data_IF_327227559312
#
_entry.id   IF_327227559312
#
_cell.length_a   1.000
_cell.length_b   1.000
_cell.length_c   1.000
_cell.angle_alpha   90.00
_cell.angle_beta   90.00
_cell.angle_gamma   90.00
#
_symmetry.space_group_name_H-M   'P 1'
#
loop_
_entity.id
_entity.type
_entity.pdbx_description
1 polymer ?
#
# COMPACT_ATOMS: atom_id res chain seq x y z
N UNK A 1 2.54 3.33 -11.88
CA UNK A 1 2.22 2.23 -11.11
C UNK A 1 2.66 2.29 -9.73
N UNK A 2 4.22 1.61 -10.05
CA UNK A 2 5.10 1.85 -8.61
C UNK A 2 5.08 2.86 -7.99
N UNK A 3 4.96 3.76 -8.35
CA UNK A 3 4.56 5.10 -7.24
C UNK A 3 3.09 5.42 -7.00
N UNK A 4 2.27 5.08 -7.31
CA UNK A 4 0.99 4.79 -6.61
C UNK A 4 0.92 4.01 -5.58
N UNK A 5 1.63 2.68 -5.53
CA UNK A 5 2.11 1.42 -4.61
C UNK A 5 2.69 2.17 -3.39
N UNK A 6 3.32 2.55 -3.49
CA UNK A 6 4.33 3.42 -2.46
C UNK A 6 3.49 4.91 -1.81
N UNK A 7 2.67 5.26 -2.57
CA UNK A 7 1.57 6.05 -2.02
C UNK A 7 0.37 5.84 -1.05
N UNK A 8 0.01 4.82 -1.64
CA UNK A 8 -0.95 3.99 -1.01
C UNK A 8 -0.38 3.30 0.51
N UNK A 9 1.10 2.34 0.19
CA UNK A 9 1.53 2.20 1.26
C UNK A 9 2.27 2.81 2.58
N UNK A 10 2.32 3.92 1.93
CA UNK A 10 2.68 5.12 3.16
C UNK A 10 2.05 6.04 3.56
N UNK A 11 0.76 5.77 2.62
CA UNK A 11 -0.62 6.55 2.93
C UNK A 11 -0.47 8.32 2.93
N UNK A 12 0.67 8.60 2.20
CA UNK A 12 1.13 10.07 1.27
C UNK A 12 -0.22 10.32 0.65
N UNK A 13 -0.70 11.85 1.12
CA UNK A 13 -2.21 12.42 0.62
C UNK A 13 -1.49 13.07 -0.51
N UNK A 14 0.07 13.76 -0.30
CA UNK A 14 0.26 14.49 -1.30
C UNK A 14 0.56 13.85 -2.48
N UNK A 15 1.57 12.27 -2.37
CA UNK A 15 2.24 11.62 -3.25
C UNK A 15 0.78 10.69 -4.01
N UNK A 16 -0.12 10.88 -3.24
CA UNK A 16 -1.54 9.96 -3.77
C UNK A 16 -2.01 10.97 -4.69
N UNK A 17 -2.28 12.20 -4.62
CA UNK A 17 -2.36 13.43 -5.43
C UNK A 17 -1.78 13.68 -6.91
N UNK A 18 -0.64 13.60 -6.53
CA UNK A 18 0.65 14.13 -7.83
C UNK A 18 0.34 13.09 -8.76
N UNK A 19 0.69 11.60 -7.93
CA UNK A 19 1.32 10.03 -8.77
C UNK A 19 -0.17 10.06 -9.79
N UNK A 20 -1.72 10.23 -8.82
CA UNK A 20 -2.86 9.82 -9.54
C UNK A 20 -2.88 10.80 -10.97
N UNK A 21 -2.66 12.13 -10.74
CA UNK A 21 -2.73 13.62 -11.78
C UNK A 21 -2.34 12.34 -12.75
N UNK A 22 -0.55 12.32 -12.73
CA UNK A 22 0.05 10.98 -13.73
C UNK A 22 -0.23 9.97 -14.30
N UNK A 23 -0.41 9.58 -13.40
CA UNK A 23 -1.47 8.08 -13.84
C UNK A 23 -2.91 8.13 -14.75
N UNK A 24 -3.41 9.34 -14.83
CA UNK A 24 -4.44 9.89 -15.55
C UNK A 24 -4.26 9.90 -16.72
N UNK A 25 -2.53 10.69 -16.76
CA UNK A 25 -2.91 11.29 -18.34
C UNK A 25 -1.51 10.64 -19.11
N UNK A 26 -1.03 8.88 -18.38
CA UNK A 26 -0.83 8.01 -18.93
C UNK A 26 -1.76 6.84 -19.32
N UNK A 27 -3.39 7.65 -19.16
CA UNK A 27 -4.41 6.64 -19.24
C UNK A 27 -4.91 5.44 -18.84
N UNK A 28 -4.48 5.43 -17.57
CA UNK A 28 -4.69 4.31 -16.60
C UNK A 28 -6.20 4.34 -16.34
N UNK A 29 -6.51 3.33 -16.20
CA UNK A 29 -7.74 3.20 -15.93
C UNK A 29 -8.52 3.08 -14.26
N UNK A 30 -9.64 3.21 -14.24
CA UNK A 30 -9.65 3.46 -12.64
C UNK A 30 -9.53 1.48 -11.54
N UNK A 31 -9.87 0.89 -12.67
CA UNK A 31 -9.35 -0.56 -12.40
C UNK A 31 -8.08 -0.98 -12.21
N UNK A 32 -7.73 -0.67 -12.79
CA UNK A 32 -5.93 -0.44 -12.59
C UNK A 32 -5.51 0.22 -11.89
N UNK A 33 -6.64 1.06 -11.31
CA UNK A 33 -5.82 1.62 -9.99
C UNK A 33 -6.47 1.34 -8.58
N UNK A 34 -7.70 0.83 -9.01
CA UNK A 34 -8.35 -0.24 -7.76
C UNK A 34 -7.28 -1.68 -7.65
N UNK A 35 -6.73 -2.05 -8.45
CA UNK A 35 -5.61 -2.97 -8.39
C UNK A 35 -4.90 -2.90 -7.43
N UNK A 36 -4.12 -1.59 -7.48
CA UNK A 36 -2.76 -1.01 -7.40
C UNK A 36 -2.91 -0.75 -5.85
N UNK A 37 -4.45 -0.35 -5.84
CA UNK A 37 -4.79 -0.09 -4.17
C UNK A 37 -4.97 -1.61 -3.28
N UNK A 38 -5.99 -2.46 -3.95
CA UNK A 38 -5.27 -3.76 -3.52
C UNK A 38 -4.49 -4.74 -2.94
N UNK A 39 -3.33 -4.27 -4.22
CA UNK A 39 -1.98 -5.00 -3.77
C UNK A 39 -1.35 -4.32 -2.80
N UNK A 40 -1.23 -2.99 -2.58
CA UNK A 40 -0.93 -2.28 -1.37
C UNK A 40 -2.02 -2.71 0.12
N UNK A 41 -2.77 -2.70 -0.14
CA UNK A 41 -3.64 -3.00 0.85
C UNK A 41 -3.36 -4.49 1.89
N UNK A 42 -3.01 -5.60 0.99
CA UNK A 42 -3.25 -6.37 0.81
C UNK A 42 -1.39 -6.81 1.84
N UNK A 43 -0.48 -5.86 1.08
CA UNK A 43 1.03 -6.23 1.34
C UNK A 43 1.11 -5.22 3.06
N UNK A 44 0.12 -3.98 3.25
CA UNK A 44 0.20 -3.61 4.67
C UNK A 44 -0.41 -4.48 5.64
N UNK A 45 -1.39 -5.67 5.20
CA UNK A 45 -2.57 -6.67 6.50
C UNK A 45 -1.13 -7.49 5.93
N UNK A 46 -0.55 -7.89 5.45
CA UNK A 46 0.52 -9.08 5.99
C UNK A 46 1.49 -8.56 6.47
N UNK A 47 2.07 -7.46 6.27
CA UNK A 47 3.15 -6.76 7.03
C UNK A 47 2.70 -6.90 8.96
N UNK A 48 1.40 -6.32 8.74
CA UNK A 48 1.21 -6.55 10.34
C UNK A 48 0.67 -7.29 10.72
N UNK A 49 0.17 -8.45 10.43
CA UNK A 49 -0.23 -9.81 10.52
C UNK A 49 1.43 -10.38 11.28
N UNK A 50 2.37 -10.27 10.25
CA UNK A 50 3.84 -10.81 10.51
C UNK A 50 4.51 -10.22 11.36
N UNK A 51 4.50 -9.21 11.64
CA UNK A 51 5.28 -8.93 12.70
C UNK A 51 4.43 -8.51 14.24
N UNK A 52 2.84 -8.50 14.29
CA UNK A 52 2.21 -9.04 14.96
C UNK A 52 2.53 -10.57 15.58
N UNK A 53 2.30 -11.49 14.79
CA UNK A 53 2.75 -12.45 15.09
C UNK A 53 4.41 -12.47 15.67
N UNK A 54 5.51 -12.32 15.22
CA UNK A 54 6.69 -11.97 16.18
C UNK A 54 6.69 -11.09 17.33
N UNK A 55 5.31 -10.45 17.41
CA UNK A 55 5.65 -9.47 18.30
C UNK A 55 4.75 -10.42 19.97
N UNK A 56 3.88 -10.97 19.49
CA UNK A 56 3.70 -12.46 19.94
C UNK A 56 4.22 -13.16 20.64
N UNK A 57 5.16 -14.12 20.06
CA UNK A 57 6.20 -14.70 20.13
C UNK A 57 7.01 -14.28 21.06
N UNK A 58 7.54 -12.90 20.77
CA UNK A 58 8.80 -12.21 21.70
C UNK A 58 7.92 -11.84 23.24
N UNK A 59 6.82 -11.43 23.50
CA UNK A 59 6.01 -11.30 24.38
C UNK A 59 6.20 -12.81 24.89
N UNK A 60 5.91 -14.14 24.56
CA UNK A 60 5.66 -15.01 25.30
C UNK A 60 6.98 -15.53 26.22
N UNK A 61 8.27 -15.05 25.27
CA UNK A 61 9.92 -15.31 26.05
C UNK A 61 9.90 -14.13 26.70
N UNK A 62 9.60 -13.24 26.93
CA UNK A 62 9.94 -12.03 28.14
C UNK A 62 9.20 -12.31 29.20
#
# INVERSE_FOLDING_TARGET
MIALAVAFTTQCAYCIDIHTAAAKKEGVTTEELAEVALIAAALRAGGAMTHGALAMKLYDEN
#
